data_IF_673077224994
#
_entry.id   IF_673077224994
#
_cell.length_a   1.000
_cell.length_b   1.000
_cell.length_c   1.000
_cell.angle_alpha   90.00
_cell.angle_beta   90.00
_cell.angle_gamma   90.00
#
_symmetry.space_group_name_H-M   'P 1'
#
loop_
_entity.id
_entity.type
_entity.pdbx_description
1 polymer ?
#
# COMPACT_ATOMS: atom_id res chain seq x y z
N UNK A 1 -9.97 -18.39 3.84
CA UNK A 1 -9.62 -17.40 3.73
C UNK A 1 -7.91 -17.80 3.60
N UNK A 2 -7.18 -17.29 2.35
CA UNK A 2 -6.52 -17.21 2.02
C UNK A 2 -4.85 -17.32 2.45
N UNK A 3 -4.68 -18.01 2.76
CA UNK A 3 -3.52 -18.60 4.00
C UNK A 3 -2.00 -17.66 3.67
N UNK A 4 -2.04 -18.15 1.83
CA UNK A 4 -1.14 -17.05 1.13
C UNK A 4 -1.13 -15.26 1.28
N UNK A 5 -2.55 -14.91 1.10
CA UNK A 5 -2.44 -13.43 1.46
C UNK A 5 -2.01 -13.00 2.38
N UNK A 6 -2.58 -13.62 3.77
CA UNK A 6 -1.83 -13.28 5.12
C UNK A 6 -0.92 -13.97 5.25
N UNK A 7 -0.13 -14.37 4.23
CA UNK A 7 1.44 -14.92 4.68
C UNK A 7 2.36 -13.46 3.88
N UNK A 8 1.58 -13.14 2.87
CA UNK A 8 2.16 -11.64 2.40
C UNK A 8 1.79 -10.75 3.19
N UNK A 9 0.78 -10.07 3.19
CA UNK A 9 0.40 -9.29 4.57
C UNK A 9 1.18 -9.01 5.49
N UNK A 10 1.32 -10.35 6.54
CA UNK A 10 2.24 -10.46 7.48
C UNK A 10 3.98 -10.05 6.81
N UNK A 11 4.58 -10.53 5.78
CA UNK A 11 5.43 -10.88 5.88
C UNK A 11 6.00 -9.15 5.55
N UNK A 12 4.90 -8.24 4.55
CA UNK A 12 4.85 -6.59 4.46
C UNK A 12 4.66 -6.04 5.20
N UNK A 13 4.39 -6.44 6.49
CA UNK A 13 3.27 -6.04 7.21
C UNK A 13 2.80 -4.75 7.12
N UNK A 14 1.45 -5.55 6.42
CA UNK A 14 0.72 -4.29 5.75
C UNK A 14 -0.46 -3.86 6.60
N UNK A 15 -1.12 -2.58 6.83
CA UNK A 15 -1.79 -2.50 7.53
C UNK A 15 -3.22 -2.36 6.95
N UNK A 16 -4.46 -2.79 7.14
CA UNK A 16 -5.73 -2.93 6.48
C UNK A 16 -5.89 -1.62 6.91
N UNK A 17 -6.99 -0.90 5.78
CA UNK A 17 -7.48 0.34 5.88
C UNK A 17 -8.80 0.65 6.74
N UNK A 18 -9.08 1.13 7.79
CA UNK A 18 -9.55 1.07 8.34
C UNK A 18 -10.38 2.53 8.41
N UNK A 19 -11.79 2.76 8.91
CA UNK A 19 -12.54 3.69 8.06
C UNK A 19 -11.68 5.23 8.46
N UNK A 20 -10.94 5.34 9.49
CA UNK A 20 -9.77 6.24 9.79
C UNK A 20 -9.01 6.82 8.76
N UNK A 21 -8.23 5.69 8.06
CA UNK A 21 -7.46 5.92 7.78
C UNK A 21 -7.87 5.87 6.08
N UNK A 22 -8.89 5.63 5.71
CA UNK A 22 -9.72 5.87 4.26
C UNK A 22 -10.04 7.55 3.96
N UNK A 23 -10.38 8.51 5.38
CA UNK A 23 -10.90 9.38 5.01
C UNK A 23 -9.65 10.18 5.35
N UNK A 24 -7.93 9.46 5.74
CA UNK A 24 -6.92 10.56 5.93
C UNK A 24 -6.32 10.51 5.19
N UNK A 25 -6.04 9.23 4.20
CA UNK A 25 -5.38 9.00 3.20
C UNK A 25 -5.90 8.48 1.51
N UNK A 26 -7.03 8.10 1.85
CA UNK A 26 -8.17 7.92 0.40
C UNK A 26 -8.73 8.67 0.14
N UNK A 27 -9.97 9.57 0.73
CA UNK A 27 -10.68 10.44 0.82
C UNK A 27 -10.39 11.61 0.15
N UNK A 28 -9.10 12.26 0.15
CA UNK A 28 -8.47 13.29 -0.46
C UNK A 28 -8.32 13.00 -1.65
N UNK A 29 -7.83 11.79 -1.80
CA UNK A 29 -7.46 11.06 -3.50
C UNK A 29 -8.65 10.43 -4.27
N UNK A 30 -9.92 10.43 -3.62
CA UNK A 30 -10.58 9.55 -4.24
C UNK A 30 -11.60 10.42 -5.30
N UNK A 31 -11.51 11.73 -5.55
CA UNK A 31 -11.95 12.28 -6.95
C UNK A 31 -10.70 12.15 -8.32
N UNK A 32 -9.65 11.83 -7.82
CA UNK A 32 -8.70 11.86 -8.91
C UNK A 32 -8.70 10.46 -9.10
N UNK A 33 -8.80 9.41 -8.07
CA UNK A 33 -8.71 8.15 -8.83
C UNK A 33 -10.24 7.70 -9.56
N UNK A 34 -11.29 8.20 -9.17
CA UNK A 34 -12.91 8.71 -10.08
C UNK A 34 -12.59 8.75 -11.17
N UNK A 35 -11.82 9.82 -11.11
CA UNK A 35 -11.36 10.53 -12.88
C UNK A 35 -10.46 9.45 -13.45
N UNK A 36 -9.70 8.89 -12.88
CA UNK A 36 -9.06 7.41 -13.50
C UNK A 36 -9.40 6.48 -13.81
N UNK A 37 -10.86 6.53 -13.65
CA UNK A 37 -11.78 4.92 -13.38
C UNK A 37 -11.10 3.93 -12.51
N UNK A 38 -10.42 4.33 -11.52
CA UNK A 38 -9.73 3.23 -10.33
C UNK A 38 -10.80 3.64 -8.94
N UNK A 39 -11.12 2.49 -8.84
CA UNK A 39 -11.94 2.52 -7.52
C UNK A 39 -11.00 1.95 -6.24
N UNK A 40 -11.27 3.54 -5.73
CA UNK A 40 -10.58 3.11 -4.21
C UNK A 40 -10.71 2.27 -3.61
N UNK A 41 -11.80 1.21 -3.17
CA UNK A 41 -12.65 0.53 -2.23
C UNK A 41 -11.64 -1.10 -2.75
N UNK A 42 -10.89 -0.92 -3.84
CA UNK A 42 -9.93 -2.07 -4.09
C UNK A 42 -8.88 -2.18 -3.11
N UNK A 43 -8.65 -1.06 -3.11
CA UNK A 43 -7.69 -0.76 -1.92
C UNK A 43 -8.23 -1.18 -0.32
N UNK A 44 -7.41 -2.47 0.63
CA UNK A 44 -7.71 -2.95 1.33
C UNK A 44 -6.35 -2.95 2.40
N UNK A 45 -5.23 -2.44 1.84
CA UNK A 45 -4.30 -2.45 2.87
C UNK A 45 -3.71 -1.15 2.13
N UNK A 46 -2.55 -1.24 3.20
CA UNK A 46 -1.34 0.28 3.18
C UNK A 46 -0.47 -0.01 4.03
N UNK A 47 0.76 0.73 3.48
CA UNK A 47 2.18 0.95 4.27
C UNK A 47 2.13 1.73 4.77
N UNK A 48 2.91 2.43 5.59
CA UNK A 48 3.73 3.69 5.81
C UNK A 48 4.86 3.38 5.64
N UNK A 49 5.83 4.19 4.78
CA UNK A 49 7.08 4.27 4.52
C UNK A 49 7.76 5.88 5.04
N UNK A 50 8.37 6.07 6.18
CA UNK A 50 8.46 7.18 6.92
C UNK A 50 7.26 7.69 6.85
N UNK A 51 7.09 9.43 6.49
CA UNK A 51 5.63 9.91 6.13
C UNK A 51 5.07 9.68 5.17
N UNK A 52 5.50 8.97 4.13
CA UNK A 52 4.80 8.81 3.10
C UNK A 52 4.12 6.99 2.95
N UNK A 53 2.93 7.24 2.32
CA UNK A 53 1.84 6.18 2.53
C UNK A 53 1.97 5.26 1.47
N UNK A 54 1.63 4.24 1.55
CA UNK A 54 1.31 3.50 -0.41
C UNK A 54 0.41 2.84 -0.31
N UNK A 55 -0.93 2.53 -0.92
CA UNK A 55 -1.45 1.19 -1.07
C UNK A 55 -1.64 0.26 -1.99
N UNK A 56 -2.59 -0.84 -1.49
CA UNK A 56 -2.05 -1.99 -1.79
C UNK A 56 -3.67 -2.31 -2.22
N UNK A 57 -4.03 -3.00 -3.23
CA UNK A 57 -5.39 -4.02 -3.79
C UNK A 57 -4.79 -5.30 -3.51
N UNK A 58 -5.72 -6.39 -3.24
CA UNK A 58 -5.93 -7.48 -3.12
C UNK A 58 -5.53 -8.03 -4.45
N UNK A 59 -6.01 -7.49 -5.37
CA UNK A 59 -5.35 -7.85 -6.69
C UNK A 59 -4.80 -8.06 -6.79
N UNK A 60 -3.30 -6.80 -6.64
CA UNK A 60 -2.23 -6.53 -6.84
C UNK A 60 -1.19 -8.08 -5.99
N UNK A 61 -1.82 -8.05 -4.35
CA UNK A 61 -1.13 -8.52 -3.74
C UNK A 61 -1.04 -10.53 -3.98
N UNK A 62 -2.41 -11.17 -4.89
CA UNK A 62 -2.24 -12.00 -5.41
C UNK A 62 -1.46 -12.31 -6.89
N UNK A 63 -1.66 -11.32 -7.27
CA UNK A 63 -0.98 -11.27 -8.86
C UNK A 63 0.92 -11.06 -8.43
N UNK A 64 1.25 -10.45 -7.79
CA UNK A 64 2.70 -10.40 -7.50
C UNK A 64 2.98 -11.58 -6.73
N UNK A 65 4.17 -11.96 -6.57
CA UNK A 65 5.11 -12.81 -6.21
C UNK A 65 5.24 -12.34 -4.52
N UNK A 66 5.40 -13.26 -3.57
CA UNK A 66 6.33 -12.71 -2.27
C UNK A 66 7.55 -12.34 -2.29
N UNK A 67 8.25 -12.79 -2.97
CA UNK A 67 9.82 -12.63 -3.06
C UNK A 67 9.74 -11.15 -4.24
N UNK A 68 9.08 -10.87 -5.14
CA UNK A 68 8.69 -9.25 -5.95
C UNK A 68 8.38 -8.59 -4.88
N UNK A 69 7.43 -8.82 -4.33
CA UNK A 69 6.76 -7.44 -3.01
C UNK A 69 7.61 -7.42 -2.30
N UNK A 70 8.71 -8.53 -1.39
CA UNK A 70 9.53 -8.17 -0.42
C UNK A 70 10.75 -7.24 -1.17
N UNK A 71 10.98 -7.53 -2.19
CA UNK A 71 12.30 -6.40 -3.33
C UNK A 71 11.82 -5.35 -3.34
N UNK A 72 10.81 -4.88 -4.20
CA UNK A 72 10.15 -3.71 -3.80
C UNK A 72 9.69 -2.97 -2.56
N UNK A 73 9.34 -3.70 -1.71
CA UNK A 73 9.44 -2.81 -0.04
C UNK A 73 10.63 -2.43 0.02
N UNK A 74 11.91 -3.52 0.05
CA UNK A 74 13.10 -2.67 0.49
C UNK A 74 13.53 -1.76 -0.44
N UNK A 75 13.29 -2.12 -1.94
CA UNK A 75 13.53 -0.53 -3.03
C UNK A 75 12.33 0.61 -2.32
N UNK A 76 11.67 0.75 -2.17
CA UNK A 76 10.30 1.55 -1.45
C UNK A 76 11.23 2.00 -0.61
N UNK A 77 11.23 1.41 0.81
CA UNK A 77 12.19 1.90 2.00
C UNK A 77 13.02 2.29 1.82
N UNK A 78 14.15 1.80 1.11
CA UNK A 78 15.22 2.84 0.74
C UNK A 78 14.72 4.54 -0.41
N UNK A 79 14.12 4.21 -1.04
CA UNK A 79 13.62 5.50 -1.90
C UNK A 79 13.04 6.37 -0.99
N UNK A 80 11.58 6.15 -0.62
CA UNK A 80 10.66 6.74 0.71
C UNK A 80 11.43 7.48 1.59
N UNK A 81 12.63 6.93 2.10
CA UNK A 81 12.66 6.93 3.44
C UNK A 81 13.78 8.04 3.45
N UNK A 82 14.74 7.40 2.43
CA UNK A 82 15.66 8.72 1.55
C UNK A 82 15.95 9.87 1.40
N UNK A 83 14.63 10.26 1.21
CA UNK A 83 13.74 11.47 0.46
C UNK A 83 13.65 12.83 1.52
N UNK A 84 13.88 12.23 2.80
CA UNK A 84 14.33 13.49 4.05
C UNK A 84 15.70 13.94 4.26
N UNK A 85 16.24 13.22 3.34
CA UNK A 85 17.89 13.87 3.95
C UNK A 85 18.33 15.07 2.90
N UNK A 86 16.99 15.92 2.50
CA UNK A 86 17.08 17.40 1.97
C UNK A 86 16.96 18.65 2.88
N UNK A 87 17.61 19.13 3.65
CA UNK A 87 17.53 20.75 3.86
C UNK A 87 18.73 20.57 4.20
#
# INVERSE_FOLDING_TARGET
>A
MDSVLNGKIAALGLIPIDKTAYIKYLKPHEKAYKKAGIDVNRFKYYKLYGDKHMLYSVEYLEQTSIKELLERDRENQKRLVKTDERI
#
